data_IF_936809081175
#
_entry.id   IF_936809081175
#
_cell.length_a   1.000
_cell.length_b   1.000
_cell.length_c   1.000
_cell.angle_alpha   90.00
_cell.angle_beta   90.00
_cell.angle_gamma   90.00
#
_symmetry.space_group_name_H-M   'P 1'
#
loop_
_entity.id
_entity.type
_entity.pdbx_description
1 polymer ?
#
# COMPACT_ATOMS: atom_id res chain seq x y z
N UNK A 1 13.50 -36.88 36.05
CA UNK A 1 13.08 -35.51 35.10
C UNK A 1 12.51 -34.44 36.69
N UNK A 2 12.93 -33.44 36.55
CA UNK A 2 12.02 -32.62 37.26
C UNK A 2 10.49 -31.88 37.02
N UNK A 3 9.84 -31.88 37.74
CA UNK A 3 9.03 -30.79 37.19
C UNK A 3 9.01 -29.60 37.00
N UNK A 4 9.95 -28.52 36.84
CA UNK A 4 10.69 -27.55 37.22
C UNK A 4 11.20 -27.47 35.82
N UNK A 5 11.35 -28.76 34.86
CA UNK A 5 12.44 -28.69 33.47
C UNK A 5 10.68 -28.15 32.38
N UNK A 6 9.30 -29.10 33.17
CA UNK A 6 8.23 -29.35 32.13
C UNK A 6 7.84 -28.31 32.35
N UNK A 7 7.58 -26.95 32.99
CA UNK A 7 6.70 -25.80 33.23
C UNK A 7 7.55 -24.87 32.49
N UNK A 8 9.03 -24.55 32.23
CA UNK A 8 9.80 -23.52 31.45
C UNK A 8 9.46 -24.15 29.77
N UNK A 9 9.04 -25.04 29.60
CA UNK A 9 8.77 -25.65 27.78
C UNK A 9 7.41 -25.02 27.31
N UNK A 10 6.66 -25.00 28.33
CA UNK A 10 5.20 -24.69 28.32
C UNK A 10 4.68 -23.07 28.04
N UNK A 11 5.49 -22.19 28.43
CA UNK A 11 5.78 -20.86 28.74
C UNK A 11 6.29 -20.43 27.31
N UNK A 12 7.08 -21.08 26.21
CA UNK A 12 7.66 -20.28 25.46
C UNK A 12 7.00 -20.79 23.77
N UNK A 13 5.51 -21.30 24.10
CA UNK A 13 4.74 -21.64 23.08
C UNK A 13 3.36 -20.39 22.68
N UNK A 14 3.54 -19.30 23.72
CA UNK A 14 2.08 -18.78 23.87
C UNK A 14 2.82 -17.26 22.66
N UNK A 15 3.61 -16.93 22.65
CA UNK A 15 3.89 -15.27 21.96
C UNK A 15 3.28 -15.02 20.56
N UNK A 16 3.67 -15.77 19.84
CA UNK A 16 3.56 -16.12 18.21
C UNK A 16 1.85 -15.75 17.73
N UNK A 17 0.91 -15.41 18.00
CA UNK A 17 -0.58 -15.15 17.73
C UNK A 17 -0.88 -13.83 17.74
N UNK A 18 -0.22 -13.17 18.70
CA UNK A 18 -0.68 -11.43 18.70
C UNK A 18 -0.69 -10.44 17.95
N UNK A 19 0.77 -10.74 16.68
CA UNK A 19 0.85 -9.68 15.80
C UNK A 19 -0.34 -9.65 14.63
N UNK A 20 -0.73 -10.86 13.94
CA UNK A 20 -1.27 -10.92 12.70
C UNK A 20 -2.89 -10.58 13.19
N UNK A 21 -3.53 -10.53 14.22
CA UNK A 21 -4.87 -9.63 14.49
C UNK A 21 -4.99 -8.28 14.53
N UNK A 22 -3.92 -7.70 14.55
CA UNK A 22 -3.60 -6.31 14.65
C UNK A 22 -3.88 -5.52 13.13
N UNK A 23 -3.11 -6.39 12.46
CA UNK A 23 -3.12 -5.47 11.13
C UNK A 23 -4.68 -5.25 10.00
N UNK A 24 -4.92 -6.57 10.16
CA UNK A 24 -6.37 -6.68 9.95
C UNK A 24 -7.33 -5.90 9.98
N UNK A 25 -7.10 -5.57 11.95
CA UNK A 25 -8.24 -4.04 12.39
C UNK A 25 -7.51 -3.06 11.63
N UNK A 26 -6.23 -2.54 11.63
CA UNK A 26 -5.61 -1.61 11.18
C UNK A 26 -5.80 -1.08 9.61
N UNK A 27 -6.49 -2.25 9.11
CA UNK A 27 -6.33 -1.74 7.30
C UNK A 27 -7.97 -1.45 6.89
N UNK A 28 -8.89 -1.07 8.31
CA UNK A 28 -10.08 -0.86 8.15
C UNK A 28 -10.72 -1.14 6.96
N UNK A 29 -11.14 -0.55 6.50
CA UNK A 29 -12.44 -0.98 5.29
C UNK A 29 -11.80 -2.05 4.05
N UNK A 30 -10.51 -2.46 4.68
CA UNK A 30 -10.13 -3.31 3.25
C UNK A 30 -9.34 -4.46 4.21
N UNK A 31 -9.85 -4.90 5.08
CA UNK A 31 -9.79 -5.86 6.24
C UNK A 31 -8.69 -7.45 5.49
N UNK A 32 -8.61 -7.91 4.14
CA UNK A 32 -7.84 -8.55 3.37
C UNK A 32 -6.69 -7.83 3.00
N UNK A 33 -6.22 -6.83 3.45
CA UNK A 33 -5.06 -5.90 2.59
C UNK A 33 -3.49 -6.55 3.18
N UNK A 34 -3.15 -6.94 2.67
CA UNK A 34 -1.67 -7.38 2.94
C UNK A 34 -0.35 -6.91 1.94
N UNK A 35 0.56 -6.82 2.92
CA UNK A 35 1.84 -6.05 2.11
C UNK A 35 2.51 -6.80 0.96
N UNK A 36 1.42 -7.47 -0.13
CA UNK A 36 2.02 -7.63 -1.21
C UNK A 36 1.61 -7.21 -2.31
N UNK A 37 2.24 -6.84 -3.88
CA UNK A 37 1.79 -6.32 -5.00
C UNK A 37 0.34 -6.89 -5.23
N UNK A 38 -0.08 -7.76 -5.21
CA UNK A 38 -1.07 -8.42 -5.54
C UNK A 38 -2.54 -8.06 -4.90
N UNK A 39 -1.80 -7.98 -3.53
CA UNK A 39 -3.30 -7.35 -2.52
C UNK A 39 -3.74 -6.11 -3.03
N UNK A 40 -1.98 -5.24 -2.87
CA UNK A 40 -2.26 -3.65 -3.51
C UNK A 40 -2.95 -3.59 -4.47
N UNK A 41 -2.87 -4.39 -5.42
CA UNK A 41 -3.28 -3.79 -6.49
C UNK A 41 -4.95 -4.34 -6.66
N UNK A 42 -5.49 -5.42 -6.47
CA UNK A 42 -6.37 -5.76 -6.00
C UNK A 42 -7.24 -4.73 -4.88
N UNK A 43 -6.88 -4.66 -4.08
CA UNK A 43 -7.23 -3.70 -3.22
C UNK A 43 -7.14 -2.56 -2.87
N UNK A 44 -6.24 -1.75 -3.18
CA UNK A 44 -6.15 -0.23 -3.24
C UNK A 44 -6.56 0.02 -4.87
N UNK A 45 -5.22 -0.20 -5.42
CA UNK A 45 -5.75 0.10 -7.23
C UNK A 45 -7.08 0.16 -7.75
N UNK A 46 -7.29 -1.26 -7.78
CA UNK A 46 -8.78 -1.76 -8.84
C UNK A 46 -10.19 -1.55 -7.94
N UNK A 47 -10.18 -1.63 -6.72
CA UNK A 47 -11.16 -2.02 -5.73
C UNK A 47 -11.63 -0.55 -5.02
N UNK A 48 -13.46 0.13 -5.07
CA UNK A 48 -13.73 1.07 -4.36
C UNK A 48 -13.89 0.57 -3.00
N UNK A 49 -13.26 0.62 -2.10
CA UNK A 49 -13.55 0.16 -0.76
C UNK A 49 -15.02 0.42 0.03
N UNK A 50 -15.25 -0.03 0.92
CA UNK A 50 -16.77 0.40 1.67
C UNK A 50 -16.82 1.19 2.21
N UNK A 51 -15.49 2.24 2.54
CA UNK A 51 -15.78 3.74 3.10
C UNK A 51 -16.30 4.64 1.64
N UNK A 52 -15.93 4.13 0.77
CA UNK A 52 -16.30 5.12 -1.02
C UNK A 52 -15.42 5.58 -1.22
N UNK A 53 -14.02 5.52 -1.10
CA UNK A 53 -12.76 5.66 -1.48
C UNK A 53 -12.45 5.06 -2.54
N UNK A 54 -12.92 5.95 -3.81
CA UNK A 54 -12.69 4.88 -5.57
C UNK A 54 -11.44 4.54 -6.09
N UNK A 55 -11.37 3.77 -6.40
CA UNK A 55 -10.36 3.01 -7.02
C UNK A 55 -9.60 4.04 -7.97
N UNK A 56 -7.91 3.67 -7.80
CA UNK A 56 -7.05 4.44 -8.52
C UNK A 56 -7.35 3.93 -9.71
N UNK A 57 -7.44 3.54 -10.29
CA UNK A 57 -8.02 3.34 -11.89
C UNK A 57 -8.67 3.84 -12.76
N UNK A 58 -9.94 4.47 -11.82
CA UNK A 58 -11.10 5.02 -12.32
C UNK A 58 -10.39 6.00 -13.10
N UNK A 59 -9.12 6.88 -12.74
CA UNK A 59 -8.50 7.93 -13.15
C UNK A 59 -7.33 7.57 -13.55
N UNK A 60 -6.36 6.52 -13.42
CA UNK A 60 -4.84 6.21 -14.08
C UNK A 60 -5.24 5.01 -14.77
N UNK A 61 -6.10 5.18 -15.98
CA UNK A 61 -5.74 3.45 -16.86
C UNK A 61 -5.86 4.06 -17.67
N UNK A 62 -5.70 3.47 -18.86
CA UNK A 62 -5.63 3.24 -20.19
C UNK A 62 -6.68 3.12 -21.12
N UNK A 63 -7.72 2.13 -20.09
CA UNK A 63 -9.10 1.52 -20.89
C UNK A 63 -10.19 2.84 -21.29
N UNK A 64 -10.37 2.97 -22.21
CA UNK A 64 -10.95 3.63 -22.75
C UNK A 64 -10.66 5.51 -22.95
N UNK A 65 -9.63 6.10 -22.14
CA UNK A 65 -9.27 7.19 -22.04
C UNK A 65 -7.56 7.07 -21.57
N UNK A 66 -6.79 8.54 -21.35
CA UNK A 66 -5.61 8.75 -21.43
C UNK A 66 -5.58 8.44 -19.84
N UNK A 67 -4.73 7.86 -18.93
CA UNK A 67 -4.79 7.95 -17.89
C UNK A 67 -3.82 9.02 -17.63
N UNK A 68 -4.51 9.53 -16.48
CA UNK A 68 -4.41 10.81 -15.57
C UNK A 68 -2.84 10.97 -15.26
N UNK A 69 -1.97 12.11 -15.94
CA UNK A 69 -0.81 12.11 -15.31
C UNK A 69 0.01 11.05 -16.18
N UNK A 70 -0.39 10.34 -17.51
CA UNK A 70 0.54 9.54 -17.59
C UNK A 70 0.17 8.47 -17.17
N UNK A 71 0.21 8.03 -16.19
CA UNK A 71 0.44 6.96 -15.14
C UNK A 71 -0.81 5.95 -15.12
N UNK A 72 -0.77 4.69 -15.64
CA UNK A 72 -1.29 3.68 -15.94
C UNK A 72 -1.11 2.69 -14.65
N UNK A 73 -2.52 2.43 -13.97
CA UNK A 73 -2.74 1.46 -12.80
C UNK A 73 -2.99 0.37 -12.81
N UNK A 74 -3.74 -0.25 -14.33
CA UNK A 74 -4.17 -1.57 -15.11
C UNK A 74 -3.50 -2.35 -14.42
N UNK A 75 -3.68 -3.47 -14.46
CA UNK A 75 -3.34 -5.04 -13.22
C UNK A 75 -1.99 -5.01 -13.87
N UNK A 76 -2.34 -5.40 -15.59
CA UNK A 76 -0.97 -6.03 -16.67
C UNK A 76 0.47 -5.17 -15.97
N UNK A 77 0.03 -4.09 -15.83
CA UNK A 77 1.33 -2.69 -15.93
C UNK A 77 1.49 -1.69 -15.22
N UNK A 78 0.47 -1.77 -13.96
CA UNK A 78 1.10 -1.17 -12.71
C UNK A 78 2.00 -1.43 -12.13
N UNK A 79 3.04 -2.34 -11.97
CA UNK A 79 4.11 -2.60 -11.49
C UNK A 79 5.18 -1.93 -12.03
N UNK A 80 4.83 -2.24 -13.56
CA UNK A 80 6.48 -1.37 -14.10
C UNK A 80 5.92 -0.47 -14.34
N UNK A 81 4.85 1.01 -14.34
CA UNK A 81 4.73 2.09 -14.31
C UNK A 81 4.96 2.74 -12.75
N UNK A 82 5.00 1.72 -11.77
CA UNK A 82 5.49 2.17 -10.02
C UNK A 82 6.88 1.65 -9.90
N UNK A 83 7.61 0.76 -9.74
CA UNK A 83 8.48 0.50 -9.03
C UNK A 83 10.07 0.87 -9.87
N UNK A 84 10.50 2.21 -9.39
CA UNK A 84 11.67 2.31 -10.01
C UNK A 84 11.72 3.27 -11.12
N UNK A 85 10.39 4.02 -11.33
CA UNK A 85 10.14 4.85 -12.35
C UNK A 85 9.29 5.97 -11.92
N UNK A 86 10.93 7.21 -12.79
CA UNK A 86 10.29 8.46 -12.50
C UNK A 86 8.82 8.94 -12.73
N UNK A 87 8.62 9.98 -11.50
CA UNK A 87 7.38 10.69 -11.81
C UNK A 87 7.27 11.96 -12.84
N UNK A 88 6.31 11.85 -13.75
CA UNK A 88 6.30 12.16 -15.28
C UNK A 88 6.22 14.20 -14.61
N UNK A 89 5.16 13.97 -13.23
CA UNK A 89 5.39 15.38 -12.88
C UNK A 89 5.87 16.23 -11.73
N UNK A 90 6.78 15.48 -11.31
CA UNK A 90 7.56 15.78 -10.72
C UNK A 90 8.88 15.42 -10.67
N UNK A 91 9.97 16.15 -11.23
CA UNK A 91 11.30 16.17 -11.68
C UNK A 91 11.57 15.84 -10.71
N UNK A 92 13.14 15.10 -11.08
CA UNK A 92 13.57 13.92 -9.75
C UNK A 92 12.93 13.42 -8.74
N UNK A 93 11.35 12.68 -8.27
CA UNK A 93 10.89 12.23 -7.92
C UNK A 93 10.62 10.81 -8.33
N UNK A 94 10.76 9.66 -8.07
CA UNK A 94 10.41 8.22 -7.80
C UNK A 94 9.20 8.02 -7.74
N UNK A 95 8.68 7.23 -8.23
CA UNK A 95 7.26 6.89 -7.80
C UNK A 95 6.92 6.16 -6.80
N UNK A 96 7.85 4.57 -6.60
CA UNK A 96 8.23 4.01 -5.49
C UNK A 96 9.85 3.34 -5.82
N UNK A 97 10.00 3.45 -4.78
CA UNK A 97 11.52 3.11 -4.30
C UNK A 97 11.78 1.96 -3.11
N UNK A 98 12.15 0.79 -4.13
CA UNK A 98 12.30 -0.19 -3.63
C UNK A 98 12.81 -0.46 -1.76
N UNK A 99 12.55 -0.64 -0.93
CA UNK A 99 13.04 -0.39 0.65
C UNK A 99 13.08 0.53 1.29
N UNK A 100 12.55 2.06 0.26
CA UNK A 100 12.34 3.29 0.96
C UNK A 100 11.13 3.74 0.63
N UNK A 101 10.15 3.94 1.39
CA UNK A 101 8.72 4.00 1.39
C UNK A 101 8.49 5.84 1.80
N UNK A 102 9.57 6.34 2.46
CA UNK A 102 9.21 7.69 2.86
C UNK A 102 9.94 8.70 2.15
N UNK A 103 10.69 8.31 1.02
CA UNK A 103 11.13 8.80 -0.31
C UNK A 103 10.61 8.78 -1.42
N UNK A 104 9.68 7.77 -1.32
CA UNK A 104 8.72 7.24 -2.22
C UNK A 104 7.60 8.31 -2.83
N UNK A 105 7.37 8.54 -3.85
CA UNK A 105 6.21 9.70 -4.38
C UNK A 105 4.73 9.38 -4.44
N UNK A 106 4.82 8.02 -4.52
CA UNK A 106 3.53 7.42 -4.31
C UNK A 106 2.78 7.56 -2.89
N UNK A 107 3.81 7.24 -1.93
CA UNK A 107 3.47 7.33 -0.54
C UNK A 107 3.20 9.16 -0.34
N UNK A 108 4.27 9.82 -0.51
CA UNK A 108 3.85 11.45 -1.00
C UNK A 108 1.96 11.64 -1.28
N UNK A 109 1.98 11.38 -2.09
CA UNK A 109 0.80 11.37 -2.98
C UNK A 109 -0.76 11.25 -2.09
N UNK A 110 -0.62 9.68 -1.56
CA UNK A 110 -1.41 9.23 -0.81
C UNK A 110 -1.86 9.79 0.89
N UNK A 111 -0.30 10.74 1.29
CA UNK A 111 -0.44 11.21 2.39
C UNK A 111 -0.96 12.54 2.51
N UNK A 112 -0.82 13.17 1.28
CA UNK A 112 -1.19 14.65 0.89
C UNK A 112 0.57 15.53 2.05
N UNK A 113 1.92 14.73 1.67
CA UNK A 113 2.51 15.53 2.07
C UNK A 113 3.16 17.39 1.20
N UNK A 114 3.78 17.67 2.26
CA UNK A 114 3.74 19.24 1.54
C UNK A 114 4.88 19.28 0.30
N UNK A 115 4.74 19.71 -0.77
CA UNK A 115 5.91 19.83 -1.71
C UNK A 115 5.16 18.60 -2.90
N UNK A 116 4.61 18.18 -2.67
CA UNK A 116 4.03 17.22 -3.65
C UNK A 116 3.01 18.18 -4.91
N UNK A 117 2.87 18.18 -6.03
CA UNK A 117 2.53 18.71 -7.30
C UNK A 117 0.71 17.94 -7.44
N UNK A 118 0.35 19.19 -7.33
CA UNK A 118 -1.04 19.38 -7.39
C UNK A 118 -1.86 18.80 -6.55
N UNK A 119 -2.99 17.55 -6.23
CA UNK A 119 -3.32 17.55 -4.46
C UNK A 119 -3.19 16.18 -3.77
N UNK A 120 -3.63 15.45 -3.01
CA UNK A 120 -3.45 14.17 -2.29
C UNK A 120 -4.37 13.61 -3.34
N UNK A 121 -4.04 11.88 -3.30
CA UNK A 121 -4.60 10.92 -4.01
C UNK A 121 -5.61 10.41 -2.93
N UNK A 122 -6.45 9.85 -2.81
CA UNK A 122 -7.10 10.25 -4.50
C UNK A 122 -8.00 11.81 -4.38
N UNK A 123 -8.00 12.26 -5.73
CA UNK A 123 -8.23 13.61 -5.95
C UNK A 123 -9.46 14.13 -5.46
N UNK A 124 -10.67 13.05 -5.64
CA UNK A 124 -11.75 13.52 -5.06
C UNK A 124 -11.71 12.99 -3.69
N UNK A 125 -11.45 13.06 -3.36
CA UNK A 125 -11.25 12.91 -1.26
C UNK A 125 -12.15 13.55 -0.88
N UNK A 126 -13.05 13.79 0.36
CA UNK A 126 -12.15 13.31 1.09
C UNK A 126 -12.23 11.71 1.75
N UNK A 127 -12.69 10.82 1.24
CA UNK A 127 -12.58 9.58 1.17
C UNK A 127 -11.23 9.32 0.84
N UNK A 128 -10.09 9.23 1.71
CA UNK A 128 -8.46 8.93 1.46
C UNK A 128 -8.46 7.20 1.86
N UNK A 129 -7.09 6.77 1.83
CA UNK A 129 -6.51 5.66 2.10
C UNK A 129 -6.67 6.03 3.99
N UNK A 130 -6.88 5.05 4.71
CA UNK A 130 -7.03 5.13 6.15
C UNK A 130 -4.99 4.99 6.82
N UNK A 131 -4.78 5.41 8.01
CA UNK A 131 -3.65 5.06 8.07
C UNK A 131 -3.36 3.54 8.10
N UNK A 132 -4.10 2.48 8.39
CA UNK A 132 -3.80 1.35 8.44
C UNK A 132 -3.56 0.66 7.12
N UNK A 133 -4.01 1.03 5.86
CA UNK A 133 -4.37 0.90 4.42
C UNK A 133 -2.48 0.94 3.86
N UNK A 134 -2.12 2.76 4.66
CA UNK A 134 -1.42 3.54 4.03
C UNK A 134 -0.15 2.50 4.53
N UNK A 135 0.20 2.21 5.75
CA UNK A 135 1.23 1.30 6.73
C UNK A 135 0.99 -0.01 5.81
N UNK A 136 0.32 -0.75 5.17
CA UNK A 136 0.47 -1.78 4.98
C UNK A 136 0.86 -1.94 3.21
N UNK A 137 0.73 -0.12 2.15
CA UNK A 137 1.25 -0.14 1.50
C UNK A 137 2.71 0.37 1.80
N UNK A 138 3.01 0.72 2.63
CA UNK A 138 4.42 1.10 3.24
C UNK A 138 4.84 0.17 3.51
N UNK A 139 4.71 -0.97 4.09
CA UNK A 139 5.26 -2.65 4.30
C UNK A 139 5.60 -3.14 2.77
N UNK A 140 4.65 -3.23 1.73
CA UNK A 140 5.14 -3.45 1.14
C UNK A 140 6.43 -3.04 0.32
N UNK A 141 6.52 -1.74 0.15
CA UNK A 141 7.73 -1.05 -0.36
C UNK A 141 8.76 -0.99 0.61
N UNK A 142 8.68 -1.21 1.98
CA UNK A 142 10.11 -1.65 2.88
C UNK A 142 10.74 -2.82 2.62
N UNK A 143 9.78 -3.80 2.33
CA UNK A 143 9.92 -5.30 1.82
C UNK A 143 10.76 -5.53 0.52
N UNK A 144 11.08 -4.54 0.20
CA UNK A 144 11.78 -4.14 -1.43
C UNK A 144 10.29 -3.96 -2.23
N UNK A 145 9.50 -3.73 -2.06
CA UNK A 145 8.74 -3.46 -3.09
C UNK A 145 8.39 -4.81 -4.83
N UNK A 146 8.42 -6.32 -3.83
CA UNK A 146 8.32 -7.32 -4.69
C UNK A 146 7.02 -7.48 -5.36
N UNK A 147 7.19 -8.23 -6.50
CA UNK A 147 6.19 -8.38 -7.56
C UNK A 147 5.64 -9.52 -7.49
N UNK A 148 5.00 -9.77 -5.87
CA UNK A 148 4.10 -11.12 -5.26
C UNK A 148 2.70 -10.98 -5.67
#
# INVERSE_FOLDING_TARGET
MSIRALLLVLMAGLTAMACDESLSKLAGPTPSLEPTFASVQKEIFETTDAAGRVACVNCHTSTGRNPSAGFNLNHDVAYDQLVNVPSSRKPGAIRVIPGDPENSYLVHKIEGRPGIVGVRMPQNGPQYLTDGQILILKRWIANGAPRN
#
